data_IF_251480355777
#
_entry.id   IF_251480355777
#
_cell.length_a   1.000
_cell.length_b   1.000
_cell.length_c   1.000
_cell.angle_alpha   90.00
_cell.angle_beta   90.00
_cell.angle_gamma   90.00
#
_symmetry.space_group_name_H-M   'P 1'
#
loop_
_entity.id
_entity.type
_entity.pdbx_description
1 polymer ?
#
# COMPACT_ATOMS: atom_id res chain seq x y z
N UNK A 1 21.21 -3.68 -4.22
CA UNK A 1 20.33 -4.68 -5.01
C UNK A 1 20.73 -5.86 -5.05
N UNK A 2 21.46 -6.37 -5.20
CA UNK A 2 22.20 -7.50 -5.73
C UNK A 2 21.24 -8.62 -4.35
N UNK A 3 21.84 -8.31 -3.36
CA UNK A 3 21.88 -9.00 -2.15
C UNK A 3 19.98 -9.24 -2.01
N UNK A 4 19.44 -8.33 -1.98
CA UNK A 4 18.00 -8.17 -2.08
C UNK A 4 17.05 -9.12 -2.81
N UNK A 5 17.75 -8.78 -4.32
CA UNK A 5 17.35 -9.76 -5.00
C UNK A 5 17.44 -10.95 -4.90
N UNK A 6 19.04 -11.88 -4.23
CA UNK A 6 19.29 -13.01 -4.15
C UNK A 6 18.29 -13.83 -2.55
N UNK A 7 17.77 -13.00 -1.94
CA UNK A 7 17.29 -13.31 -0.83
C UNK A 7 15.42 -13.21 -1.76
N UNK A 8 14.95 -12.62 -2.63
CA UNK A 8 13.75 -13.12 -2.80
C UNK A 8 13.46 -13.85 -4.00
N UNK A 9 15.17 -14.23 -4.75
CA UNK A 9 14.50 -15.48 -5.49
C UNK A 9 15.00 -16.84 -4.68
N UNK A 10 15.52 -16.35 -3.68
CA UNK A 10 15.57 -18.11 -3.22
C UNK A 10 13.98 -18.49 -2.55
N UNK A 11 13.12 -17.26 -2.62
CA UNK A 11 12.16 -17.79 -2.03
C UNK A 11 10.79 -18.49 -2.79
N UNK A 12 10.96 -17.61 -4.66
CA UNK A 12 10.65 -18.44 -5.42
C UNK A 12 10.18 -20.24 -5.12
N UNK A 13 8.43 -20.00 -5.35
CA UNK A 13 8.05 -21.61 -5.36
C UNK A 13 8.08 -21.70 -3.98
N UNK A 14 8.88 -20.94 -3.15
CA UNK A 14 8.38 -21.70 -1.84
C UNK A 14 7.05 -20.21 -0.76
N UNK A 15 6.83 -19.81 -1.48
CA UNK A 15 5.73 -18.75 -0.65
C UNK A 15 4.46 -18.65 -1.97
N UNK A 16 3.62 -18.21 -1.25
CA UNK A 16 2.15 -18.20 -2.49
C UNK A 16 2.40 -16.58 -2.67
N UNK A 17 3.09 -15.37 -1.61
CA UNK A 17 2.69 -14.27 -1.63
C UNK A 17 3.91 -13.36 -1.24
N UNK A 18 4.83 -12.47 -2.06
CA UNK A 18 5.35 -11.97 -1.46
C UNK A 18 5.43 -10.52 -1.45
N UNK A 19 5.58 -9.92 -0.19
CA UNK A 19 5.47 -8.07 -0.18
C UNK A 19 6.45 -7.30 -0.16
N UNK A 20 6.84 -6.51 -1.16
CA UNK A 20 8.12 -5.89 -0.51
C UNK A 20 7.47 -4.14 0.07
N UNK A 21 8.28 -4.35 1.33
CA UNK A 21 7.54 -2.65 1.95
C UNK A 21 8.91 -1.72 2.00
N UNK A 22 8.77 -0.26 1.51
CA UNK A 22 10.05 0.46 1.44
C UNK A 22 9.43 1.57 1.88
N UNK A 23 10.39 2.20 2.88
CA UNK A 23 10.36 3.28 4.10
C UNK A 23 11.28 4.03 3.65
N UNK A 24 10.78 5.63 4.01
CA UNK A 24 11.27 6.95 3.79
C UNK A 24 11.26 7.90 2.53
N UNK A 25 11.50 8.37 2.48
CA UNK A 25 11.36 9.70 1.00
C UNK A 25 12.09 9.65 0.33
N UNK A 26 12.98 8.94 -0.29
CA UNK A 26 14.10 8.44 -0.99
C UNK A 26 13.75 7.17 -1.29
N UNK A 27 12.62 6.34 -1.94
CA UNK A 27 12.50 5.09 -2.23
C UNK A 27 13.17 4.00 -3.25
N UNK A 28 13.51 5.02 -4.56
CA UNK A 28 14.40 4.34 -5.58
C UNK A 28 13.22 3.61 -6.27
N UNK A 29 11.59 3.74 -5.91
CA UNK A 29 10.89 3.16 -6.47
C UNK A 29 10.81 2.49 -8.09
N UNK A 30 11.63 2.55 -8.91
CA UNK A 30 11.54 2.35 -10.46
C UNK A 30 12.87 1.17 -10.35
N UNK A 31 14.08 0.92 -9.53
CA UNK A 31 14.86 0.18 -9.33
C UNK A 31 14.13 -1.00 -8.11
N UNK A 32 13.37 -0.46 -7.27
CA UNK A 32 12.35 -1.82 -6.49
C UNK A 32 11.04 -1.94 -6.90
N UNK A 33 11.23 -1.70 -8.20
CA UNK A 33 9.93 -2.16 -9.08
C UNK A 33 10.57 -3.44 -10.28
N UNK A 34 11.34 -3.72 -10.26
CA UNK A 34 12.26 -4.70 -10.72
C UNK A 34 12.53 -5.75 -10.36
N UNK A 35 12.55 -5.63 -8.86
CA UNK A 35 12.32 -7.26 -7.79
C UNK A 35 11.21 -7.98 -8.10
N UNK A 36 11.36 -9.36 -7.73
CA UNK A 36 10.47 -10.37 -8.18
C UNK A 36 9.65 -10.80 -7.00
N UNK A 37 8.69 -9.79 -6.50
CA UNK A 37 7.73 -9.40 -5.70
C UNK A 37 6.29 -9.15 -6.23
N UNK A 38 5.19 -9.91 -5.24
CA UNK A 38 3.59 -9.99 -5.80
C UNK A 38 3.48 -8.34 -5.76
N UNK A 39 3.48 -7.68 -4.22
CA UNK A 39 3.30 -6.49 -4.30
C UNK A 39 4.14 -5.73 -3.98
N UNK A 40 3.80 -4.25 -3.68
CA UNK A 40 5.16 -3.07 -3.33
C UNK A 40 4.23 -2.20 -2.17
N UNK A 41 4.78 -1.91 -1.27
CA UNK A 41 3.73 -0.79 -0.18
C UNK A 41 4.97 0.04 0.43
N UNK A 42 4.60 1.51 0.57
CA UNK A 42 5.11 2.47 0.86
C UNK A 42 4.23 3.45 1.28
N UNK A 43 4.63 4.77 1.61
CA UNK A 43 4.13 5.82 2.24
C UNK A 43 3.37 6.22 0.42
N UNK A 44 2.75 6.01 0.30
CA UNK A 44 1.76 6.64 -1.18
C UNK A 44 1.22 8.05 -0.61
N UNK A 45 0.90 8.00 0.40
CA UNK A 45 0.66 9.37 0.35
C UNK A 45 1.08 10.57 1.11
N UNK A 46 2.43 10.27 1.12
CA UNK A 46 3.64 11.17 1.62
C UNK A 46 5.03 11.19 0.57
N UNK A 47 5.14 10.36 -0.01
CA UNK A 47 6.29 9.69 -1.04
C UNK A 47 5.63 9.59 -2.20
N UNK A 48 6.02 10.08 -3.11
CA UNK A 48 6.16 9.50 -4.89
C UNK A 48 6.67 7.93 -5.07
N UNK A 49 5.79 7.36 -5.75
CA UNK A 49 4.57 7.57 -6.53
C UNK A 49 3.35 7.47 -6.20
N UNK A 50 2.31 8.10 -6.20
CA UNK A 50 0.73 7.60 -6.46
C UNK A 50 0.91 6.42 -6.10
N UNK A 51 -0.38 5.42 -5.96
CA UNK A 51 -0.51 4.44 -6.46
C UNK A 51 -0.96 3.87 -7.80
N UNK A 52 -1.80 5.01 -8.55
CA UNK A 52 -2.28 4.75 -10.05
C UNK A 52 -1.06 5.12 -10.73
N UNK A 53 0.28 5.80 -10.22
CA UNK A 53 1.64 5.67 -11.16
C UNK A 53 2.38 4.76 -10.52
N UNK A 54 2.57 4.30 -9.98
CA UNK A 54 3.28 2.91 -9.95
C UNK A 54 2.41 1.97 -10.49
N UNK A 55 1.04 1.71 -10.51
CA UNK A 55 0.42 0.69 -11.52
C UNK A 55 1.11 1.17 -12.63
N UNK A 56 1.75 2.22 -13.32
CA UNK A 56 1.72 1.81 -14.47
C UNK A 56 3.39 1.28 -14.43
N UNK A 57 3.95 1.75 -14.07
CA UNK A 57 5.56 1.58 -13.44
C UNK A 57 6.30 0.25 -12.71
N UNK A 58 4.95 -0.84 -12.46
CA UNK A 58 4.64 -1.87 -11.30
C UNK A 58 4.31 -2.87 -11.81
N UNK A 59 4.52 -3.74 -12.47
CA UNK A 59 3.66 -5.07 -12.70
C UNK A 59 2.52 -6.00 -11.85
N UNK A 60 2.77 -5.59 -10.50
CA UNK A 60 2.31 -6.63 -9.14
C UNK A 60 1.22 -5.80 -8.62
N UNK A 61 0.69 -5.77 -7.47
CA UNK A 61 -0.13 -5.35 -6.88
C UNK A 61 0.42 -4.33 -6.19
N UNK A 62 -0.03 -2.73 -5.79
CA UNK A 62 0.04 -1.63 -4.92
C UNK A 62 -0.89 -1.87 -3.63
N UNK A 63 0.31 -1.89 -2.64
CA UNK A 63 -0.43 -1.59 -1.20
C UNK A 63 -0.08 0.06 -0.93
N UNK A 64 -1.44 0.09 -0.13
CA UNK A 64 -1.46 1.50 0.58
C UNK A 64 -2.65 2.21 0.17
N UNK A 65 -2.57 3.88 0.16
CA UNK A 65 -3.97 4.43 0.10
C UNK A 65 -4.39 4.89 1.63
N UNK A 66 -4.13 4.82 2.70
CA UNK A 66 -4.14 5.01 3.78
C UNK A 66 -2.77 5.78 4.56
N UNK A 67 -3.20 7.18 5.20
CA UNK A 67 -1.66 8.21 5.17
C UNK A 67 -2.48 7.43 6.99
N UNK A 68 -1.50 6.67 8.20
CA UNK A 68 -1.71 6.07 9.22
C UNK A 68 -1.10 6.59 10.31
N UNK A 69 -0.24 7.80 10.35
CA UNK A 69 0.34 9.44 11.20
C UNK A 69 -1.01 10.32 11.18
N UNK A 70 -1.49 10.10 10.19
CA UNK A 70 -2.62 11.65 10.13
C UNK A 70 -3.97 11.01 10.43
N UNK A 71 -4.43 10.13 9.02
CA UNK A 71 -6.30 10.36 8.86
C UNK A 71 -6.48 8.98 9.67
N UNK A 72 -5.92 8.13 9.78
CA UNK A 72 -5.91 6.92 10.38
C UNK A 72 -6.06 6.88 11.96
N UNK A 73 -4.76 7.81 12.48
CA UNK A 73 -4.82 8.24 13.93
C UNK A 73 -5.92 9.18 14.16
N UNK A 74 -5.92 10.31 13.33
CA UNK A 74 -6.73 11.60 13.90
C UNK A 74 -8.09 11.56 12.93
N UNK A 75 -8.28 11.09 12.29
CA UNK A 75 -9.84 11.31 11.55
C UNK A 75 -9.91 12.38 10.95
N UNK A 76 -11.50 12.75 10.74
CA UNK A 76 -12.49 11.97 11.15
C UNK A 76 -12.55 10.54 10.01
N UNK A 77 -13.78 9.84 10.56
CA UNK A 77 -14.08 8.50 9.80
C UNK A 77 -14.20 8.88 8.46
N UNK A 78 -14.98 10.07 8.20
CA UNK A 78 -15.56 10.34 6.59
C UNK A 78 -13.78 10.71 5.78
N UNK A 79 -12.89 11.52 6.18
CA UNK A 79 -11.74 11.46 5.85
C UNK A 79 -11.03 9.92 5.63
N UNK A 80 -10.92 8.54 6.45
CA UNK A 80 -10.52 7.56 6.13
C UNK A 80 -11.64 7.29 4.91
N UNK A 81 -12.69 7.27 4.66
CA UNK A 81 -13.61 6.96 3.66
C UNK A 81 -13.13 7.71 2.41
N UNK A 82 -12.60 9.09 2.19
CA UNK A 82 -12.26 9.57 1.18
C UNK A 82 -10.66 8.66 0.45
N UNK A 83 -9.93 8.29 1.82
CA UNK A 83 -8.79 8.16 1.23
C UNK A 83 -8.94 6.31 0.80
N UNK A 84 -9.75 5.68 0.91
CA UNK A 84 -9.99 4.27 0.35
C UNK A 84 -11.00 4.60 -0.39
N UNK A 85 -11.63 5.40 -0.86
CA UNK A 85 -12.32 5.73 -2.35
C UNK A 85 -11.35 6.60 -3.13
N UNK A 86 -10.55 6.92 -2.88
CA UNK A 86 -9.37 7.55 -4.00
C UNK A 86 -8.49 6.59 -4.41
N UNK A 87 -7.89 5.78 -3.14
CA UNK A 87 -7.10 4.48 -3.32
C UNK A 87 -8.00 3.95 -4.71
N UNK A 88 -8.70 3.39 -4.66
CA UNK A 88 -9.40 2.71 -5.74
C UNK A 88 -9.94 2.98 -7.07
N UNK A 89 -10.38 4.50 -6.68
CA UNK A 89 -10.58 5.55 -8.01
C UNK A 89 -9.23 5.50 -8.78
N UNK A 90 -8.20 5.61 -7.98
CA UNK A 90 -6.51 5.89 -8.58
C UNK A 90 -6.38 4.37 -9.18
N UNK A 91 -6.33 3.01 -8.95
CA UNK A 91 -5.83 2.14 -9.26
C UNK A 91 -7.28 1.24 -10.38
N UNK A 92 -8.74 1.68 -10.24
CA UNK A 92 -9.67 0.85 -10.81
C UNK A 92 -10.25 -0.09 -10.32
N UNK A 93 -9.71 -0.12 -8.82
CA UNK A 93 -10.07 -1.08 -7.77
C UNK A 93 -9.36 -2.86 -8.35
N UNK A 94 -8.70 -2.74 -8.95
CA UNK A 94 -8.29 -3.91 -9.24
C UNK A 94 -6.59 -3.88 -9.14
N UNK A 95 -5.98 -4.84 -8.67
CA UNK A 95 -4.19 -5.06 -8.30
C UNK A 95 -3.80 -4.03 -6.95
N UNK A 96 -5.12 -3.80 -6.11
CA UNK A 96 -4.78 -3.21 -5.05
C UNK A 96 -5.07 -3.28 -3.78
N UNK A 97 -4.44 -3.10 -2.66
CA UNK A 97 -4.35 -3.99 -1.10
C UNK A 97 -4.39 -2.22 -0.70
N UNK A 98 -5.89 -1.99 -0.03
CA UNK A 98 -5.88 -0.96 0.98
C UNK A 98 -5.23 -1.00 2.54
N UNK A 99 -3.59 -0.23 2.39
CA UNK A 99 -3.21 -0.41 3.81
C UNK A 99 -2.49 0.83 3.66
N UNK A 100 -2.22 0.49 5.25
CA UNK A 100 -1.68 1.98 5.58
C UNK A 100 -0.23 1.97 4.93
N UNK A 101 0.50 3.13 4.85
CA UNK A 101 1.88 3.23 3.93
C UNK A 101 3.35 2.74 5.00
N UNK A 102 2.92 2.37 6.72
CA UNK A 102 3.86 1.83 7.22
C UNK A 102 2.97 1.06 8.26
N UNK A 103 3.56 0.98 9.59
CA UNK A 103 3.33 0.62 10.66
C UNK A 103 2.31 1.89 11.35
N UNK A 104 0.74 1.07 11.95
CA UNK A 104 0.03 1.51 12.62
C UNK A 104 0.53 2.48 14.33
N UNK A 105 0.31 3.28 14.34
CA UNK A 105 0.48 3.52 15.98
C UNK A 105 0.00 3.24 17.16
N UNK A 106 0.28 2.76 17.94
CA UNK A 106 -0.58 1.92 19.06
C UNK A 106 -2.13 2.59 19.57
N UNK A 107 -1.93 3.73 19.36
CA UNK A 107 -3.42 4.67 19.74
C UNK A 107 -4.20 4.70 18.60
N UNK A 108 -4.10 4.03 17.43
CA UNK A 108 -5.04 4.34 16.60
C UNK A 108 -6.48 3.58 16.66
N UNK A 109 -7.66 4.41 16.92
CA UNK A 109 -8.63 4.23 16.76
C UNK A 109 -9.04 2.91 16.32
N UNK A 110 -9.73 1.99 16.77
CA UNK A 110 -10.18 0.89 16.06
C UNK A 110 -11.53 1.17 15.17
N UNK A 111 -12.23 2.38 15.19
CA UNK A 111 -13.29 2.99 14.76
C UNK A 111 -12.86 3.18 13.44
N UNK A 112 -11.59 3.80 12.92
CA UNK A 112 -11.11 4.27 12.05
C UNK A 112 -10.47 3.00 11.14
N UNK A 113 -10.30 2.06 11.30
CA UNK A 113 -9.60 0.83 11.18
C UNK A 113 -11.29 0.27 10.31
N UNK A 114 -12.04 -0.26 11.27
CA UNK A 114 -13.23 -0.27 10.88
C UNK A 114 -14.00 0.18 9.60
N UNK A 115 -14.18 1.72 9.59
CA UNK A 115 -14.19 2.44 8.90
C UNK A 115 -13.84 2.29 7.32
N UNK A 116 -12.08 2.24 7.34
CA UNK A 116 -11.41 1.78 5.86
C UNK A 116 -12.16 0.23 5.70
N UNK A 117 -11.75 -0.30 6.51
CA UNK A 117 -12.70 -2.07 5.96
C UNK A 117 -13.96 -2.07 5.52
N UNK A 118 -15.08 -1.31 6.56
CA UNK A 118 -16.45 -0.93 5.29
C UNK A 118 -16.55 -0.03 4.64
N UNK A 119 -15.36 0.57 4.09
CA UNK A 119 -15.82 1.54 3.03
C UNK A 119 -14.89 0.65 1.70
N UNK A 120 -14.47 -0.40 2.20
CA UNK A 120 -13.53 -1.44 0.86
C UNK A 120 -14.62 -2.49 0.76
N UNK A 121 -15.47 -2.85 1.45
CA UNK A 121 -16.42 -3.94 1.43
C UNK A 121 -17.83 -3.42 0.75
N UNK A 122 -18.17 -1.85 1.10
CA UNK A 122 -19.08 -1.25 0.66
C UNK A 122 -18.56 -0.90 -1.40
N UNK A 123 -17.43 -0.76 -1.71
CA UNK A 123 -17.01 -0.54 -2.96
C UNK A 123 -16.96 -1.81 -3.50
N UNK A 124 -16.81 -2.58 -2.92
CA UNK A 124 -16.58 -4.18 -3.31
C UNK A 124 -18.17 -4.94 -4.18
N UNK A 125 -19.46 -4.64 -3.28
CA UNK A 125 -20.89 -4.68 -3.29
C UNK A 125 -21.34 -4.30 -4.77
#
# INVERSE_FOLDING_TARGET
MPYSRRVLESLNGSTLFTMLHVHGQHIYFDRKATLPVAAMNWHDRLTAPSLGDALRRFKGAVAGGLNEKETLLKGPASAVVAQVTDAIQQTGGTVVIIAPGCVLPLATPDEYLDAAVRAVKGAAA
#
